data_IF_425549436581
#
_entry.id   IF_425549436581
#
_cell.length_a   1.000
_cell.length_b   1.000
_cell.length_c   1.000
_cell.angle_alpha   90.00
_cell.angle_beta   90.00
_cell.angle_gamma   90.00
#
_symmetry.space_group_name_H-M   'P 1'
#
loop_
_entity.id
_entity.type
_entity.pdbx_description
1 polymer ?
#
# COMPACT_ATOMS: atom_id res chain seq x y z
N UNK A 1 9.36 8.94 -20.30
CA UNK A 1 8.11 9.26 -20.78
C UNK A 1 7.83 10.37 -19.61
N UNK A 2 6.46 11.12 -20.00
CA UNK A 2 6.78 12.39 -20.47
C UNK A 2 6.46 13.01 -18.99
N UNK A 3 5.96 12.14 -17.68
CA UNK A 3 5.90 13.14 -16.19
C UNK A 3 4.95 13.04 -16.12
N UNK A 4 3.75 12.70 -16.73
CA UNK A 4 2.50 13.07 -16.60
C UNK A 4 1.60 12.33 -15.63
N UNK A 5 0.66 12.50 -14.71
CA UNK A 5 0.27 11.83 -13.30
C UNK A 5 -0.74 11.74 -14.18
N UNK A 6 -0.58 10.22 -13.86
CA UNK A 6 -2.70 9.47 -13.98
C UNK A 6 -3.94 10.39 -13.25
N UNK A 7 -4.92 10.31 -13.74
CA UNK A 7 -6.26 11.03 -12.86
C UNK A 7 -6.38 10.00 -11.89
N UNK A 8 -5.72 9.37 -10.57
CA UNK A 8 -6.16 7.92 -9.86
C UNK A 8 -7.20 7.92 -8.73
N UNK A 9 -7.63 9.51 -8.90
CA UNK A 9 -9.07 9.70 -8.04
C UNK A 9 -10.42 9.29 -9.22
N UNK A 10 -10.09 9.64 -10.38
CA UNK A 10 -11.28 9.03 -11.41
C UNK A 10 -10.80 7.82 -11.55
N UNK A 11 -9.65 6.78 -11.77
CA UNK A 11 -9.65 5.51 -12.07
C UNK A 11 -10.37 4.90 -10.64
N UNK A 12 -9.86 5.50 -9.69
CA UNK A 12 -10.42 4.41 -8.11
C UNK A 12 -11.69 4.87 -7.98
N UNK A 13 -12.71 6.02 -8.43
CA UNK A 13 -13.99 5.86 -8.50
C UNK A 13 -14.70 4.58 -9.59
N UNK A 14 -14.28 4.67 -10.96
CA UNK A 14 -14.66 3.88 -11.73
C UNK A 14 -14.20 2.35 -11.30
N UNK A 15 -13.24 2.04 -10.91
CA UNK A 15 -12.27 0.43 -9.94
C UNK A 15 -13.64 0.42 -8.82
N UNK A 16 -13.83 1.15 -8.16
CA UNK A 16 -15.16 0.94 -7.20
C UNK A 16 -16.41 0.78 -8.03
N UNK A 17 -17.00 1.25 -8.62
CA UNK A 17 -17.93 1.12 -9.42
C UNK A 17 -18.18 0.12 -10.20
N UNK A 18 -17.12 -0.60 -10.94
CA UNK A 18 -17.32 -1.95 -11.29
C UNK A 18 -16.76 -3.30 -10.41
N UNK A 19 -16.44 -2.76 -9.06
CA UNK A 19 -16.09 -4.04 -7.99
C UNK A 19 -14.72 -4.31 -8.40
N UNK A 20 -14.14 -3.68 -9.42
CA UNK A 20 -12.50 -3.69 -9.83
C UNK A 20 -11.31 -3.30 -8.40
N UNK A 21 -10.73 -4.21 -8.85
CA UNK A 21 -9.12 -3.74 -7.77
C UNK A 21 -8.47 -2.85 -8.69
N UNK A 22 -7.81 -1.96 -7.60
CA UNK A 22 -7.10 -0.98 -8.15
C UNK A 22 -5.62 -1.70 -7.70
N UNK A 23 -4.30 -1.40 -8.85
CA UNK A 23 -3.52 -1.60 -8.54
C UNK A 23 -2.98 -0.30 -9.30
N UNK A 24 -1.48 0.37 -8.02
CA UNK A 24 -1.04 1.43 -8.65
C UNK A 24 0.72 1.01 -8.20
N UNK A 25 1.34 1.06 -9.42
CA UNK A 25 2.82 1.54 -9.07
C UNK A 25 3.12 2.92 -9.29
N UNK A 26 3.85 3.18 -7.82
CA UNK A 26 4.46 4.60 -7.77
C UNK A 26 5.45 4.72 -7.73
N UNK A 27 6.45 3.89 -8.66
CA UNK A 27 7.95 3.69 -8.60
C UNK A 27 8.39 4.89 -9.22
N UNK A 28 8.16 5.63 -9.72
CA UNK A 28 8.63 6.69 -10.08
C UNK A 28 7.90 8.55 -8.99
N UNK A 29 6.57 8.27 -8.39
CA UNK A 29 6.12 9.31 -7.22
C UNK A 29 6.60 9.04 -6.05
N UNK A 30 6.56 8.22 -5.90
CA UNK A 30 7.35 7.69 -3.69
C UNK A 30 8.46 8.34 -4.24
N UNK A 31 8.80 9.49 -3.47
CA UNK A 31 9.69 10.27 -3.11
C UNK A 31 9.88 11.08 -3.94
N UNK A 32 9.02 11.79 -4.65
CA UNK A 32 9.33 12.75 -5.75
C UNK A 32 7.95 13.66 -5.47
N UNK A 33 6.72 13.21 -4.91
CA UNK A 33 5.57 13.78 -5.22
C UNK A 33 4.58 13.33 -3.85
N UNK A 34 4.08 14.60 -3.53
CA UNK A 34 2.57 14.21 -2.76
C UNK A 34 3.97 15.12 -1.26
N UNK A 35 3.18 15.86 -0.17
CA UNK A 35 3.63 16.24 1.01
C UNK A 35 4.86 14.76 1.38
N UNK A 36 5.89 15.51 2.18
CA UNK A 36 7.16 14.54 2.47
C UNK A 36 7.11 13.34 1.37
N UNK A 37 6.78 13.92 -0.05
CA UNK A 37 7.33 12.85 -1.15
C UNK A 37 6.37 11.12 -0.33
N UNK A 38 5.44 11.51 -0.16
CA UNK A 38 4.65 10.39 0.35
C UNK A 38 3.86 9.25 -1.05
N UNK A 39 4.34 10.12 -2.14
CA UNK A 39 3.76 9.53 -3.72
C UNK A 39 2.72 10.19 -4.49
N UNK A 40 2.51 9.42 -5.44
CA UNK A 40 0.90 9.80 -6.56
C UNK A 40 0.11 9.63 -5.95
N UNK A 41 -0.49 8.82 -4.52
CA UNK A 41 -1.29 8.23 -4.34
C UNK A 41 -1.93 9.29 -3.10
N UNK A 42 -1.02 9.87 -2.10
CA UNK A 42 -1.45 10.35 -1.13
C UNK A 42 -1.38 12.41 -1.75
N UNK A 43 -0.57 12.45 -2.50
CA UNK A 43 -1.22 13.56 -3.64
C UNK A 43 -2.23 13.83 -4.06
N UNK A 44 -3.03 12.80 -4.32
CA UNK A 44 -4.61 12.59 -4.52
C UNK A 44 -5.52 12.30 -3.76
N UNK A 45 -4.93 11.57 -2.70
CA UNK A 45 -5.87 10.96 -1.51
C UNK A 45 -6.70 10.06 -1.51
N UNK A 46 -5.41 9.29 -2.93
CA UNK A 46 -6.05 8.01 -2.96
C UNK A 46 -6.04 6.56 -2.19
N UNK A 47 -6.36 5.72 -1.97
CA UNK A 47 -6.17 4.55 -1.10
C UNK A 47 -5.98 3.34 -2.21
N UNK A 48 -5.18 2.61 -3.05
CA UNK A 48 -5.19 1.46 -3.71
C UNK A 48 -5.45 0.42 -2.77
N UNK A 49 -6.01 -0.76 -3.36
CA UNK A 49 -5.92 -2.00 -2.49
C UNK A 49 -4.33 -2.73 -2.77
N UNK A 50 -3.79 -2.33 -3.88
CA UNK A 50 -2.34 -2.58 -4.17
C UNK A 50 -1.60 -1.34 -4.73
N UNK A 51 -0.62 -1.18 -3.63
CA UNK A 51 0.27 0.17 -3.74
C UNK A 51 1.53 -0.90 -4.07
N UNK A 52 2.14 -0.54 -5.53
CA UNK A 52 3.70 -1.15 -5.67
C UNK A 52 4.76 -0.38 -5.87
N UNK A 53 5.77 0.24 -5.10
CA UNK A 53 6.47 1.02 -4.83
C UNK A 53 8.15 0.32 -4.68
N UNK A 54 8.99 1.05 -5.35
CA UNK A 54 10.54 0.71 -5.55
C UNK A 54 11.27 1.89 -4.70
N UNK A 55 12.53 1.21 -4.17
CA UNK A 55 13.45 1.59 -3.17
C UNK A 55 14.97 2.41 -4.24
N UNK A 56 14.43 1.37 -5.36
CA UNK A 56 15.65 2.10 -6.61
C UNK A 56 15.77 3.17 -7.45
N UNK A 57 14.71 3.98 -6.79
CA UNK A 57 14.49 5.26 -7.66
C UNK A 57 15.21 6.45 -6.96
N UNK A 58 13.81 7.11 -6.54
CA UNK A 58 14.24 8.05 -5.37
C UNK A 58 15.05 8.20 -4.34
N UNK A 59 15.26 7.05 -4.08
CA UNK A 59 15.45 6.39 -2.76
C UNK A 59 17.27 6.11 -2.71
N UNK A 60 17.45 6.03 -3.88
CA UNK A 60 18.64 5.25 -4.01
C UNK A 60 19.42 3.83 -3.94
N UNK A 61 18.22 3.47 -3.04
CA UNK A 61 18.58 2.06 -2.74
C UNK A 61 18.41 0.65 -3.45
N UNK A 62 18.39 -0.64 -2.88
CA UNK A 62 17.49 -1.52 -3.67
C UNK A 62 16.08 -1.92 -2.83
N UNK A 63 15.28 -2.73 -3.73
CA UNK A 63 13.89 -3.64 -3.11
C UNK A 63 12.96 -3.03 -3.64
N UNK A 64 12.15 -3.55 -3.67
CA UNK A 64 10.76 -2.78 -3.95
C UNK A 64 9.67 -3.43 -2.68
N UNK A 65 8.68 -3.05 -2.46
CA UNK A 65 7.49 -3.12 -1.58
C UNK A 65 6.44 -3.64 -2.18
N UNK A 66 5.51 -3.92 -1.99
CA UNK A 66 3.70 -4.30 -2.06
C UNK A 66 3.31 -3.80 -0.81
N UNK A 67 2.29 -3.01 -0.85
CA UNK A 67 1.51 -2.32 0.08
C UNK A 67 -0.09 -2.74 -0.21
N UNK A 68 -0.78 -3.58 0.83
CA UNK A 68 -1.69 -4.33 0.44
C UNK A 68 -2.82 -4.67 1.92
N UNK A 69 -3.99 -5.28 2.40
CA UNK A 69 -4.07 -6.00 3.28
C UNK A 69 -3.60 -7.02 3.57
N UNK A 70 -3.73 -7.74 4.79
CA UNK A 70 -3.31 -8.84 5.35
C UNK A 70 -4.25 -10.04 4.24
N UNK A 71 -5.36 -10.02 3.63
CA UNK A 71 -5.70 -11.03 3.26
C UNK A 71 -4.94 -11.31 1.89
N UNK A 72 -4.66 -10.40 1.23
CA UNK A 72 -3.97 -9.88 0.01
C UNK A 72 -2.87 -10.22 0.38
N UNK A 73 -2.00 -10.01 1.46
CA UNK A 73 -0.96 -10.41 1.34
C UNK A 73 -0.46 -11.67 1.52
N UNK A 74 -1.08 -12.62 2.31
CA UNK A 74 -1.12 -13.82 2.71
C UNK A 74 -1.72 -14.55 1.11
N UNK A 75 -2.84 -13.69 0.28
CA UNK A 75 -2.69 -14.30 -0.72
C UNK A 75 -1.26 -14.85 -1.83
N UNK A 76 -0.98 -13.44 -2.23
CA UNK A 76 0.30 -13.09 -2.57
C UNK A 76 1.53 -13.92 -2.28
N UNK A 77 1.69 -14.66 -0.54
CA UNK A 77 2.66 -15.53 -0.42
C UNK A 77 2.36 -16.60 -0.32
N UNK A 78 1.03 -16.81 -0.74
CA UNK A 78 0.59 -18.32 -1.00
C UNK A 78 0.87 -18.64 -2.69
N UNK A 79 0.68 -17.78 -3.21
CA UNK A 79 0.32 -18.24 -4.39
C UNK A 79 1.78 -17.44 -5.76
N UNK A 80 2.34 -16.44 -5.18
CA UNK A 80 3.20 -15.88 -6.23
C UNK A 80 4.82 -17.03 -5.67
N UNK A 81 5.60 -17.09 -6.82
CA UNK A 81 6.41 -17.91 -7.34
C UNK A 81 7.34 -17.38 -5.65
N UNK A 82 7.89 -18.60 -5.00
CA UNK A 82 8.68 -18.60 -3.40
C UNK A 82 9.59 -17.21 -3.58
N UNK A 83 10.16 -17.04 -4.67
CA UNK A 83 11.32 -16.08 -4.97
C UNK A 83 10.72 -15.06 -5.34
N UNK A 84 9.82 -14.57 -5.23
CA UNK A 84 9.35 -13.01 -5.57
C UNK A 84 9.08 -12.22 -4.50
N UNK A 85 8.55 -13.09 -3.48
CA UNK A 85 7.66 -12.62 -1.84
C UNK A 85 8.59 -12.76 -1.27
N UNK A 86 9.00 -11.91 0.42
CA UNK A 86 9.54 -12.20 1.67
C UNK A 86 8.59 -11.45 2.35
N UNK A 87 7.64 -12.12 3.49
CA UNK A 87 6.95 -11.17 3.81
C UNK A 87 7.68 -10.53 5.15
N UNK A 88 7.34 -9.19 5.59
CA UNK A 88 8.19 -8.56 6.41
C UNK A 88 7.04 -7.87 6.91
N UNK A 89 6.07 -7.85 8.22
CA UNK A 89 5.34 -7.27 8.85
C UNK A 89 6.03 -5.50 8.98
N UNK A 90 5.80 -4.28 8.29
CA UNK A 90 5.78 -3.21 9.03
C UNK A 90 5.10 -3.18 9.59
N UNK A 91 5.68 -3.16 10.89
CA UNK A 91 5.00 -2.75 12.35
C UNK A 91 4.88 -1.33 12.41
N UNK A 92 3.07 -1.19 12.48
CA UNK A 92 3.10 -0.11 12.65
C UNK A 92 3.60 0.37 14.51
N UNK A 93 3.73 2.31 13.43
CA UNK A 93 4.75 2.94 14.53
C UNK A 93 3.62 3.32 15.80
N UNK A 94 3.18 3.09 16.64
CA UNK A 94 2.98 3.83 18.26
C UNK A 94 0.87 3.43 17.76
N UNK A 95 0.45 2.74 18.43
CA UNK A 95 -0.62 2.74 18.88
C UNK A 95 -1.05 1.74 20.23
N UNK A 96 -0.56 2.74 21.18
CA UNK A 96 -1.88 2.22 22.67
C UNK A 96 -2.78 2.25 22.81
N UNK A 97 -3.11 0.91 22.79
CA UNK A 97 -4.41 0.39 23.17
C UNK A 97 -4.60 -0.08 24.44
N UNK A 98 -4.83 1.16 25.56
CA UNK A 98 -5.46 0.68 26.62
C UNK A 98 -6.06 -0.04 26.89
N UNK A 99 -5.80 -0.81 27.96
CA UNK A 99 -6.28 -2.18 28.71
C UNK A 99 -8.06 -1.49 28.98
N UNK A 100 -8.76 -1.94 27.87
CA UNK A 100 -10.44 -1.95 28.95
C UNK A 100 -10.37 -3.16 30.28
N UNK A 101 -10.44 -2.67 31.29
CA UNK A 101 -10.67 -3.59 32.52
C UNK A 101 -11.94 -4.44 32.73
N UNK A 102 -12.13 -6.04 32.37
CA UNK A 102 -13.39 -6.62 32.89
C UNK A 102 -14.39 -6.47 32.02
N UNK A 103 -14.51 -7.79 31.85
CA UNK A 103 -15.15 -8.32 32.26
C UNK A 103 -15.51 -10.03 32.14
N UNK A 104 -15.34 -10.67 33.16
CA UNK A 104 -15.84 -12.48 33.42
C UNK A 104 -16.85 -12.13 33.78
N UNK A 105 -18.19 -13.05 33.14
CA UNK A 105 -19.38 -13.78 33.05
C UNK A 105 -19.60 -13.98 31.78
N UNK A 106 -19.39 -15.81 31.96
CA UNK A 106 -20.70 -16.45 32.19
C UNK A 106 -21.62 -16.99 30.90
N UNK A 107 -21.66 -18.17 30.68
CA UNK A 107 -22.53 -18.51 29.91
C UNK A 107 -22.81 -18.13 28.04
#
# INVERSE_FOLDING_TARGET
MDGDSAPLAAIHAATQAAGAVLLVDDAHGVGVVGDEGRGSCAAQAVRPELLVVTFGKAFGVSGAAVLCDEAMADYLLQFARPSDLQHRDAARPGGGAERCPGDHSQR
#
